data_IF_594323020150
#
_entry.id   IF_594323020150
#
_cell.length_a   1.000
_cell.length_b   1.000
_cell.length_c   1.000
_cell.angle_alpha   90.00
_cell.angle_beta   90.00
_cell.angle_gamma   90.00
#
_symmetry.space_group_name_H-M   'P 1'
#
loop_
_entity.id
_entity.type
_entity.pdbx_description
1 polymer ?
#
# COMPACT_ATOMS: atom_id res chain seq x y z
N UNK A 1 18.80 18.12 -12.12
CA UNK A 1 17.78 17.27 -13.55
C UNK A 1 17.33 16.29 -12.95
N UNK A 2 16.26 15.48 -13.08
CA UNK A 2 15.68 14.78 -12.86
C UNK A 2 15.97 13.31 -14.24
N UNK A 3 16.14 12.46 -14.64
CA UNK A 3 16.58 11.53 -15.35
C UNK A 3 15.36 10.49 -14.96
N UNK A 4 14.64 9.90 -16.40
CA UNK A 4 13.36 8.99 -15.93
C UNK A 4 13.69 7.92 -17.25
N UNK A 5 13.48 6.87 -16.93
CA UNK A 5 13.72 6.07 -17.46
C UNK A 5 12.39 4.86 -17.56
N UNK A 6 11.93 4.44 -18.66
CA UNK A 6 11.15 3.22 -18.76
C UNK A 6 11.72 1.87 -18.29
N UNK A 7 10.82 1.42 -17.57
CA UNK A 7 11.33 0.13 -17.14
C UNK A 7 12.27 -1.43 -17.32
N UNK A 8 12.17 -1.08 -18.74
CA UNK A 8 12.29 -2.38 -19.62
C UNK A 8 13.54 -1.83 -20.58
N UNK A 9 14.32 -0.43 -20.54
CA UNK A 9 15.51 0.15 -21.20
C UNK A 9 15.97 -1.09 -21.00
N UNK A 10 17.02 -1.33 -22.54
CA UNK A 10 18.25 -2.20 -22.39
C UNK A 10 19.37 -1.22 -22.39
N UNK A 11 19.02 0.03 -22.35
CA UNK A 11 20.10 1.06 -22.10
C UNK A 11 20.09 1.28 -20.70
N UNK A 12 19.31 0.93 -19.41
CA UNK A 12 19.75 1.04 -18.51
C UNK A 12 20.95 0.66 -17.88
N UNK A 13 21.87 -0.03 -18.00
CA UNK A 13 23.18 -0.55 -18.14
C UNK A 13 23.88 0.06 -18.38
N UNK A 14 24.13 0.74 -19.13
CA UNK A 14 24.57 1.64 -20.56
C UNK A 14 24.84 2.56 -19.48
N UNK A 15 23.55 3.53 -19.08
CA UNK A 15 24.16 4.54 -18.27
C UNK A 15 24.90 4.77 -16.77
N UNK A 16 24.09 3.67 -16.17
CA UNK A 16 24.98 2.70 -14.98
C UNK A 16 26.87 3.12 -14.89
N UNK A 17 27.05 2.90 -16.36
CA UNK A 17 28.36 3.06 -16.27
C UNK A 17 28.97 4.00 -16.76
N UNK A 18 28.72 5.23 -17.24
CA UNK A 18 29.08 6.33 -17.85
C UNK A 18 28.40 7.59 -17.16
N UNK A 19 28.00 7.64 -15.70
CA UNK A 19 27.76 8.89 -15.00
C UNK A 19 29.12 9.34 -14.33
N UNK A 20 29.55 10.31 -14.45
CA UNK A 20 30.66 11.47 -14.09
C UNK A 20 30.53 11.06 -12.47
N UNK A 21 31.38 11.35 -11.69
CA UNK A 21 31.29 11.24 -10.65
C UNK A 21 30.57 12.81 -9.32
N UNK A 22 29.94 13.36 -10.28
CA UNK A 22 30.08 14.46 -9.96
C UNK A 22 28.24 14.75 -10.27
N UNK A 23 27.06 14.12 -10.32
CA UNK A 23 25.96 14.21 -10.42
C UNK A 23 24.95 12.64 -10.40
N UNK A 24 24.56 12.88 -9.28
CA UNK A 24 23.56 11.69 -8.62
C UNK A 24 22.22 12.21 -9.34
N UNK A 25 22.36 12.44 -10.69
CA UNK A 25 20.71 12.65 -10.97
C UNK A 25 20.15 11.56 -11.06
N UNK A 26 19.18 11.42 -9.67
CA UNK A 26 18.18 10.52 -9.38
C UNK A 26 17.49 9.76 -10.54
N UNK A 27 18.07 8.70 -10.75
CA UNK A 27 17.64 7.55 -12.17
C UNK A 27 16.22 7.26 -11.67
N UNK A 28 14.76 7.80 -12.10
CA UNK A 28 13.97 7.56 -12.01
C UNK A 28 13.11 6.62 -12.93
N UNK A 29 12.41 5.97 -12.24
CA UNK A 29 11.73 4.39 -13.32
C UNK A 29 10.60 5.77 -13.83
N UNK A 30 10.21 5.76 -14.95
CA UNK A 30 8.76 6.36 -15.38
C UNK A 30 8.12 5.58 -15.42
N UNK A 31 6.90 6.23 -14.53
CA UNK A 31 5.38 5.19 -14.60
C UNK A 31 4.33 6.58 -14.85
N UNK A 32 3.26 5.85 -14.69
CA UNK A 32 1.71 6.17 -15.20
C UNK A 32 1.20 7.10 -14.52
N UNK A 33 1.57 6.55 -12.63
CA UNK A 33 1.17 7.77 -11.95
C UNK A 33 2.17 8.70 -11.07
N UNK A 34 3.30 8.89 -12.29
CA UNK A 34 4.21 10.56 -11.93
C UNK A 34 5.01 10.53 -10.40
N UNK A 35 4.95 9.55 -9.58
CA UNK A 35 5.09 9.32 -8.57
C UNK A 35 6.22 8.83 -8.27
N UNK A 36 7.99 9.10 -8.23
CA UNK A 36 9.02 8.50 -7.30
C UNK A 36 9.33 7.05 -6.79
N UNK A 37 8.15 6.39 -5.97
CA UNK A 37 7.75 5.30 -5.35
C UNK A 37 6.19 5.22 -6.02
N UNK A 38 5.93 3.63 -5.81
CA UNK A 38 4.37 3.16 -5.64
C UNK A 38 4.03 3.08 -4.84
N UNK A 39 2.59 3.38 -4.22
CA UNK A 39 1.59 2.74 -3.37
C UNK A 39 1.15 1.96 -3.90
N UNK A 40 0.96 0.48 -3.83
CA UNK A 40 0.22 -0.77 -3.64
C UNK A 40 -1.02 -0.81 -2.34
N UNK A 41 -1.97 -0.64 -2.28
CA UNK A 41 -2.85 -0.54 -1.71
C UNK A 41 -3.87 -1.68 -1.68
N UNK A 42 -3.86 -3.04 -0.97
CA UNK A 42 -4.70 -4.09 -1.38
C UNK A 42 -5.57 -4.54 -0.02
N UNK A 43 -6.90 -4.59 -0.42
CA UNK A 43 -7.59 -4.97 0.57
C UNK A 43 -7.47 -6.35 0.73
N UNK A 44 -7.23 -6.49 1.87
CA UNK A 44 -7.26 -8.27 2.48
C UNK A 44 -8.45 -8.95 3.21
N UNK A 45 -8.87 -8.24 3.49
CA UNK A 45 -9.88 -8.65 4.72
C UNK A 45 -11.26 -7.69 5.10
N UNK A 46 -12.60 -8.02 4.55
CA UNK A 46 -13.98 -7.46 5.11
C UNK A 46 -14.39 -8.44 5.58
N UNK A 47 -14.57 -8.08 6.93
CA UNK A 47 -15.34 -8.56 8.25
C UNK A 47 -16.44 -7.75 8.33
N UNK A 48 -17.27 -8.30 9.30
CA UNK A 48 -18.79 -7.48 9.70
C UNK A 48 -18.43 -6.18 9.64
N UNK A 49 -17.54 -6.12 11.12
CA UNK A 49 -17.43 -4.67 11.70
C UNK A 49 -15.72 -3.94 11.63
N UNK A 50 -15.09 -4.84 11.01
CA UNK A 50 -13.66 -4.22 10.03
C UNK A 50 -13.42 -4.94 8.67
N UNK A 51 -12.44 -4.27 8.33
CA UNK A 51 -11.94 -4.03 6.90
C UNK A 51 -10.61 -3.85 7.36
N UNK A 52 -9.47 -4.62 6.12
CA UNK A 52 -7.87 -4.66 6.63
C UNK A 52 -7.49 -4.16 5.17
N UNK A 53 -6.40 -3.46 4.68
CA UNK A 53 -5.58 -3.02 3.80
C UNK A 53 -4.38 -3.56 4.78
N UNK A 54 -3.52 -3.95 3.30
CA UNK A 54 -1.95 -3.95 3.07
C UNK A 54 -1.76 -2.73 2.21
N UNK A 55 -0.81 -1.84 2.94
CA UNK A 55 0.08 -0.61 1.87
C UNK A 55 1.23 -1.64 1.89
N UNK A 56 2.05 -1.26 0.63
CA UNK A 56 2.97 -1.65 0.14
C UNK A 56 3.66 -0.22 -0.47
N UNK A 57 4.64 0.51 0.01
CA UNK A 57 5.33 1.61 -0.39
C UNK A 57 6.68 0.83 -1.29
N UNK A 58 6.70 1.30 -2.73
CA UNK A 58 7.97 0.65 -3.31
C UNK A 58 9.12 2.21 -4.17
N UNK A 59 10.02 1.72 -3.88
CA UNK A 59 10.60 2.86 -4.83
C UNK A 59 11.60 2.57 -5.88
N UNK A 60 10.85 3.41 -6.57
CA UNK A 60 11.08 3.61 -8.09
C UNK A 60 12.14 4.60 -8.51
N UNK A 61 13.13 4.83 -7.44
CA UNK A 61 14.71 5.65 -7.49
C UNK A 61 15.86 4.65 -7.75
N UNK A 62 16.36 4.56 -8.82
CA UNK A 62 17.61 3.39 -8.52
C UNK A 62 19.07 4.29 -7.90
N UNK A 63 18.86 5.80 -7.77
CA UNK A 63 19.29 6.22 -7.88
C UNK A 63 19.97 7.07 -6.15
N UNK A 64 18.59 6.53 -5.41
CA UNK A 64 18.24 7.57 -4.10
C UNK A 64 17.40 6.79 -2.71
N UNK A 65 17.86 6.69 -2.07
CA UNK A 65 17.25 6.49 -0.67
C UNK A 65 16.34 7.61 0.00
N UNK A 66 15.56 6.95 0.27
CA UNK A 66 14.43 8.18 1.36
C UNK A 66 14.79 8.08 2.70
N UNK A 67 15.16 8.79 3.12
CA UNK A 67 15.04 8.53 5.03
C UNK A 67 14.10 9.20 5.54
N UNK A 68 13.33 9.18 6.32
CA UNK A 68 12.71 9.81 7.25
C UNK A 68 11.17 9.99 6.26
N UNK A 69 11.06 9.26 5.28
CA UNK A 69 10.17 8.94 4.59
C UNK A 69 8.73 9.78 5.15
N UNK A 70 8.02 10.16 4.39
CA UNK A 70 6.74 10.46 4.61
C UNK A 70 5.46 10.29 3.47
N UNK A 71 4.46 9.59 4.19
CA UNK A 71 3.08 9.17 3.23
C UNK A 71 1.63 9.80 3.77
N UNK A 72 1.41 10.74 2.98
CA UNK A 72 -0.23 11.37 3.49
C UNK A 72 -1.24 10.60 2.68
N UNK A 73 -1.92 10.22 2.90
CA UNK A 73 -3.12 9.40 2.32
C UNK A 73 -4.37 9.76 2.91
N UNK A 74 -5.03 10.35 1.91
CA UNK A 74 -6.72 11.16 2.37
C UNK A 74 -7.75 10.02 2.08
N UNK A 75 -8.57 9.38 2.55
CA UNK A 75 -9.16 8.62 2.53
C UNK A 75 -10.59 8.84 3.63
N UNK A 76 -11.86 8.74 3.36
CA UNK A 76 -12.82 9.34 4.57
C UNK A 76 -12.90 8.39 5.80
N UNK A 77 -12.57 7.46 5.93
CA UNK A 77 -12.58 6.13 6.32
C UNK A 77 -10.84 6.17 7.46
N UNK A 78 -10.30 7.06 7.51
CA UNK A 78 -9.00 7.13 8.56
C UNK A 78 -9.68 7.86 9.69
N UNK A 79 -11.00 8.42 9.97
CA UNK A 79 -11.31 8.86 10.94
C UNK A 79 -11.71 7.78 12.01
N UNK A 80 -12.08 6.29 11.72
CA UNK A 80 -12.07 4.99 12.11
C UNK A 80 -10.71 4.18 12.10
N UNK A 81 -9.54 4.47 11.72
CA UNK A 81 -8.71 3.98 11.55
C UNK A 81 -8.43 3.46 12.94
N UNK A 82 -8.74 2.05 13.74
CA UNK A 82 -8.55 1.06 15.02
C UNK A 82 -7.25 0.97 14.67
N UNK A 83 -6.00 0.44 14.10
CA UNK A 83 -4.90 0.02 14.19
C UNK A 83 -4.15 0.03 13.33
N UNK A 84 -2.37 0.49 13.20
CA UNK A 84 -1.77 0.01 11.91
C UNK A 84 -0.52 -0.19 12.64
N UNK A 85 -0.25 -1.31 12.10
CA UNK A 85 1.18 -2.15 12.11
C UNK A 85 2.77 -1.50 11.25
N UNK A 86 3.69 -1.60 11.49
CA UNK A 86 4.92 -1.36 10.94
C UNK A 86 5.00 0.28 10.58
N UNK A 87 4.10 0.49 10.95
CA UNK A 87 4.21 2.33 10.52
C UNK A 87 3.79 3.31 11.92
N UNK A 88 4.60 4.72 12.11
CA UNK A 88 3.85 5.20 12.59
C UNK A 88 3.02 5.87 12.12
N UNK A 89 1.82 6.39 12.94
CA UNK A 89 0.52 7.70 12.31
C UNK A 89 0.55 8.59 12.55
N UNK A 90 0.05 9.36 12.25
CA UNK A 90 -0.70 10.51 13.50
C UNK A 90 -2.00 11.15 11.87
N UNK A 91 -3.08 11.77 12.55
CA UNK A 91 -4.19 12.18 12.01
C UNK A 91 -3.83 13.69 11.48
N UNK A 92 -4.16 13.95 10.42
CA UNK A 92 -3.65 15.34 10.17
C UNK A 92 -5.54 16.10 10.32
N UNK A 93 -5.42 17.32 11.06
CA UNK A 93 -6.44 18.29 10.68
C UNK A 93 -6.24 19.42 10.42
N UNK A 94 -6.59 19.86 9.14
CA UNK A 94 -5.68 21.15 8.66
C UNK A 94 -7.07 22.57 9.50
N UNK A 95 -8.21 21.85 9.37
CA UNK A 95 -9.30 22.75 9.16
C UNK A 95 -10.30 22.27 10.40
N UNK A 96 -9.55 21.53 11.90
CA UNK A 96 -10.85 21.62 13.00
C UNK A 96 -11.50 20.42 12.71
N UNK A 97 -11.97 20.18 11.24
CA UNK A 97 -13.19 19.89 10.66
C UNK A 97 -13.40 17.86 10.71
N UNK A 98 -12.47 17.68 9.77
CA UNK A 98 -12.37 16.11 9.31
C UNK A 98 -10.75 15.65 9.58
N UNK A 99 -11.02 14.46 10.37
CA UNK A 99 -9.88 13.70 10.17
C UNK A 99 -9.72 12.29 8.67
N UNK A 100 -9.85 13.12 8.17
CA UNK A 100 -9.69 12.13 6.41
C UNK A 100 -8.41 11.91 6.23
N UNK A 101 -7.40 12.82 6.24
CA UNK A 101 -6.31 12.13 6.09
C UNK A 101 -5.26 11.95 7.28
N UNK A 102 -4.60 10.94 6.65
CA UNK A 102 -3.23 10.77 7.69
C UNK A 102 -2.05 10.50 7.50
N UNK A 103 -0.95 11.20 8.30
CA UNK A 103 0.46 10.82 7.88
C UNK A 103 0.92 9.70 8.27
N UNK A 104 1.85 9.20 7.28
CA UNK A 104 2.48 8.03 7.92
C UNK A 104 3.80 8.05 7.61
N UNK A 105 4.75 7.17 8.45
CA UNK A 105 6.24 7.24 8.49
C UNK A 105 6.29 5.99 9.28
N UNK A 106 7.84 5.82 8.64
CA UNK A 106 8.85 4.97 9.13
C UNK A 106 9.12 4.98 10.95
N UNK A 107 9.14 3.22 11.46
CA UNK A 107 9.86 3.54 12.63
C UNK A 107 11.47 3.46 12.29
N UNK A 108 11.88 4.43 13.59
CA UNK A 108 13.35 4.73 13.61
C UNK A 108 13.74 3.59 13.87
N UNK A 109 14.84 3.05 13.06
CA UNK A 109 16.11 1.72 13.53
C UNK A 109 15.26 0.72 12.69
N UNK A 110 13.62 1.03 11.96
CA UNK A 110 12.93 -0.44 11.63
C UNK A 110 12.74 -0.10 10.02
N UNK A 111 12.26 0.80 9.92
CA UNK A 111 11.84 1.15 8.21
C UNK A 111 11.48 2.57 7.92
N UNK A 112 12.50 3.46 8.61
CA UNK A 112 12.69 4.82 8.64
C UNK A 112 13.30 4.84 7.53
N UNK A 113 14.10 4.31 6.51
CA UNK A 113 14.60 4.11 5.65
C UNK A 113 13.97 3.17 4.47
N UNK A 114 13.81 3.82 3.08
CA UNK A 114 13.14 3.42 1.89
C UNK A 114 14.39 3.28 0.93
N UNK A 115 15.10 2.11 0.60
CA UNK A 115 15.84 1.79 0.48
C UNK A 115 15.57 1.96 -1.30
N UNK A 116 17.08 2.41 -2.52
CA UNK A 116 16.42 2.14 -3.88
C UNK A 116 15.53 1.06 -4.31
N UNK A 117 15.33 1.55 -5.27
CA UNK A 117 14.61 0.56 -6.33
C UNK A 117 15.37 -1.16 -6.74
N UNK A 118 14.66 -2.32 -6.17
CA UNK A 118 15.42 -2.97 -5.95
C UNK A 118 14.50 -4.26 -5.17
N UNK A 119 15.06 -5.69 -4.97
CA UNK A 119 13.78 -6.43 -4.58
C UNK A 119 13.83 -6.03 -2.77
N UNK A 120 14.67 -5.51 -2.20
CA UNK A 120 14.35 -5.07 -0.68
C UNK A 120 13.91 -3.07 -0.75
N UNK A 121 13.30 -2.90 -1.89
CA UNK A 121 13.15 -1.63 -2.00
C UNK A 121 12.01 -0.84 -1.57
N UNK A 122 11.22 -1.48 -0.88
CA UNK A 122 10.16 -1.48 -0.28
C UNK A 122 9.69 -1.85 1.46
N UNK A 123 8.54 -0.71 1.65
CA UNK A 123 8.08 -0.84 2.95
C UNK A 123 6.49 -1.44 2.90
N UNK A 124 6.29 -2.07 4.22
CA UNK A 124 4.98 -2.48 4.14
C UNK A 124 4.63 -2.15 5.54
N UNK A 125 2.70 -2.34 5.83
CA UNK A 125 2.01 -2.21 7.29
C UNK A 125 0.27 -2.60 6.40
N UNK A 126 0.33 -3.12 7.94
CA UNK A 126 -1.27 -3.22 7.85
C UNK A 126 -2.39 -2.20 8.57
N UNK A 127 -2.71 -2.09 8.14
CA UNK A 127 -4.07 -1.30 8.25
C UNK A 127 -5.55 -1.46 8.54
N UNK A 128 -5.67 -1.70 10.14
CA UNK A 128 -6.98 -1.92 10.43
C UNK A 128 -8.35 -0.97 10.65
N UNK A 129 -9.55 -0.83 9.84
CA UNK A 129 -10.43 -0.02 10.19
C UNK A 129 -11.76 -0.56 10.64
N UNK A 130 -12.06 0.48 11.26
CA UNK A 130 -13.60 0.14 12.13
C UNK A 130 -14.21 0.55 10.25
N UNK A 131 -15.47 -0.40 10.61
CA UNK A 131 -16.70 0.13 9.77
C UNK A 131 -17.80 0.75 10.39
N UNK A 132 -17.87 2.06 9.46
CA UNK A 132 -19.61 2.90 9.56
C UNK A 132 -20.15 2.48 8.76
N UNK A 133 -21.47 1.73 9.16
CA UNK A 133 -22.45 0.96 8.03
C UNK A 133 -23.30 1.73 7.54
N UNK A 134 -22.98 3.36 7.59
CA UNK A 134 -23.94 4.60 6.89
C UNK A 134 -22.81 5.06 5.74
N UNK A 135 -21.26 4.61 5.98
CA UNK A 135 -20.23 5.50 4.97
C UNK A 135 -19.87 3.96 4.19
N UNK A 136 -19.49 3.34 4.94
CA UNK A 136 -18.41 2.18 3.93
C UNK A 136 -18.99 1.33 2.92
N UNK A 137 -18.79 1.20 1.87
CA UNK A 137 -18.72 0.51 0.84
C UNK A 137 -17.86 -0.05 -0.13
N UNK A 138 -17.70 -0.90 -1.05
CA UNK A 138 -16.63 -1.39 -1.45
C UNK A 138 -16.74 -1.11 -3.31
N UNK A 139 -18.12 -0.40 -3.19
CA UNK A 139 -18.24 0.04 -4.85
C UNK A 139 -17.37 1.87 -5.25
N UNK A 140 -17.49 1.56 -6.67
CA UNK A 140 -17.22 2.59 -7.39
C UNK A 140 -15.26 2.81 -7.06
N UNK A 141 -14.60 2.45 -6.65
CA UNK A 141 -13.07 2.50 -6.17
C UNK A 141 -13.08 2.96 -4.53
N UNK A 142 -14.23 2.84 -3.34
CA UNK A 142 -14.42 3.73 -2.19
C UNK A 142 -13.38 3.37 -1.30
N UNK A 143 -12.86 2.01 -1.94
CA UNK A 143 -11.84 1.66 -0.18
C UNK A 143 -10.39 1.67 -0.74
N UNK A 144 -10.42 2.82 -1.70
CA UNK A 144 -9.08 3.44 -2.21
C UNK A 144 -8.91 4.85 -1.92
N UNK A 145 -7.45 5.27 -1.67
CA UNK A 145 -7.11 7.06 -0.98
C UNK A 145 -7.74 7.52 -2.38
N UNK A 146 -8.15 8.49 -1.75
CA UNK A 146 -8.56 9.83 -2.69
C UNK A 146 -7.41 10.26 -3.37
N UNK A 147 -6.54 10.79 -2.09
CA UNK A 147 -5.43 11.39 -2.46
C UNK A 147 -4.13 10.80 -2.09
N UNK A 148 -2.70 10.78 -2.15
CA UNK A 148 -1.17 10.48 -1.86
C UNK A 148 -0.75 11.36 -2.43
N UNK A 149 0.05 11.60 -1.40
CA UNK A 149 1.19 12.57 -1.31
C UNK A 149 2.64 11.77 -0.40
N UNK A 150 3.59 12.09 -1.42
CA UNK A 150 5.35 11.48 -0.65
C UNK A 150 6.07 12.54 -0.82
N UNK A 151 6.71 12.48 0.53
CA UNK A 151 7.27 13.66 1.24
C UNK A 151 6.97 14.93 0.85
N UNK A 152 5.86 15.25 0.55
CA UNK A 152 4.98 16.76 0.05
C UNK A 152 4.62 16.87 -1.44
N UNK A 153 5.00 15.98 -2.02
CA UNK A 153 4.78 15.77 -3.50
C UNK A 153 3.49 14.83 -3.64
N UNK A 154 2.51 15.10 -4.49
CA UNK A 154 1.19 15.13 -5.07
C UNK A 154 1.75 13.90 -6.16
N UNK A 155 1.07 12.39 -5.63
CA UNK A 155 1.33 11.50 -6.92
C UNK A 155 -0.39 11.37 -7.58
N UNK A 156 -0.43 11.24 -8.54
CA UNK A 156 -1.55 10.81 -9.31
C UNK A 156 -2.26 9.65 -8.54
N UNK A 157 -3.66 9.89 -8.54
CA UNK A 157 -4.14 8.26 -8.57
C UNK A 157 -5.29 8.28 -9.38
N UNK A 158 -5.49 6.78 -10.13
CA UNK A 158 -6.53 6.73 -10.93
C UNK A 158 -7.83 7.13 -10.53
N UNK A 159 -8.70 7.67 -10.96
CA UNK A 159 -10.19 8.03 -11.28
C UNK A 159 -11.05 6.51 -10.37
N UNK A 160 -11.95 6.49 -9.58
CA UNK A 160 -12.66 5.58 -8.69
C UNK A 160 -12.86 4.55 -9.52
N UNK A 161 -13.75 4.90 -10.69
CA UNK A 161 -14.12 3.96 -12.10
C UNK A 161 -12.73 2.58 -12.51
N UNK A 162 -11.65 3.49 -12.44
CA UNK A 162 -10.51 2.20 -13.15
C UNK A 162 -9.45 1.35 -11.75
N UNK A 163 -10.44 1.79 -10.74
CA UNK A 163 -9.66 0.61 -9.74
C UNK A 163 -10.69 -0.59 -9.91
N UNK A 164 -10.34 -1.80 -9.19
CA UNK A 164 -10.85 -3.10 -9.58
C UNK A 164 -11.78 -3.35 -8.59
N UNK A 165 -12.65 -4.12 -9.31
CA UNK A 165 -14.22 -4.27 -8.50
C UNK A 165 -13.93 -5.36 -7.05
N UNK A 166 -14.38 -4.59 -6.03
CA UNK A 166 -13.97 -5.68 -5.02
C UNK A 166 -15.40 -6.71 -4.00
N UNK A 167 -15.62 -7.61 -4.04
CA UNK A 167 -16.38 -8.12 -4.27
C UNK A 167 -17.21 -8.03 -2.40
N UNK A 168 -18.33 -7.43 -2.43
CA UNK A 168 -18.87 -6.99 -0.41
C UNK A 168 -18.96 -8.67 -0.08
N UNK A 169 -18.48 -9.71 -0.28
CA UNK A 169 -19.13 -10.21 0.74
C UNK A 169 -17.18 -11.14 0.76
N UNK A 170 -16.67 -11.85 2.16
CA UNK A 170 -16.01 -12.47 2.25
C UNK A 170 -16.69 -13.90 1.93
N UNK A 171 -16.35 -14.88 0.97
CA UNK A 171 -16.39 -16.18 0.45
C UNK A 171 -15.85 -17.00 2.02
N UNK A 172 -17.20 -17.13 2.84
CA UNK A 172 -16.58 -18.14 4.01
C UNK A 172 -16.31 -19.39 3.45
N UNK A 173 -14.75 -19.10 3.99
CA UNK A 173 -13.65 -20.79 3.73
C UNK A 173 -15.09 -21.43 4.37
N UNK A 174 -15.76 -22.46 3.68
CA UNK A 174 -16.89 -23.80 4.36
C UNK A 174 -15.58 -24.58 4.33
N UNK A 175 -15.30 -24.54 5.57
CA UNK A 175 -14.05 -25.82 6.15
C UNK A 175 -14.98 -27.35 5.63
N UNK A 176 -15.08 -28.20 5.08
CA UNK A 176 -15.91 -29.02 4.77
C UNK A 176 -15.66 -29.95 6.04
N UNK A 177 -16.15 -30.14 6.78
CA UNK A 177 -16.57 -30.86 7.87
C UNK A 177 -16.42 -32.27 7.51
N UNK A 178 -16.75 -32.81 6.28
CA UNK A 178 -17.52 -33.94 6.18
C UNK A 178 -15.87 -35.05 6.08
N UNK A 179 -15.12 -34.39 5.12
CA UNK A 179 -13.64 -34.75 4.90
C UNK A 179 -12.99 -35.48 6.24
N UNK A 180 -12.76 -34.47 7.18
CA UNK A 180 -12.58 -35.54 8.69
C UNK A 180 -12.86 -36.54 8.81
N UNK A 181 -14.86 -36.31 8.88
CA UNK A 181 -15.93 -37.35 9.71
C UNK A 181 -15.46 -38.53 8.82
N UNK A 182 -15.76 -38.95 7.43
CA UNK A 182 -15.11 -40.10 6.43
C UNK A 182 -13.90 -40.68 6.79
N UNK A 183 -12.87 -39.60 7.31
CA UNK A 183 -11.39 -40.19 7.64
C UNK A 183 -11.35 -41.10 8.87
N UNK A 184 -12.40 -40.46 9.37
CA UNK A 184 -12.47 -40.96 10.98
C UNK A 184 -13.43 -42.62 10.78
N UNK A 185 -14.41 -42.52 10.28
CA UNK A 185 -15.04 -43.99 10.00
C UNK A 185 -14.64 -44.46 9.02
N UNK A 186 -13.54 -44.37 8.28
CA UNK A 186 -12.41 -45.44 7.47
C UNK A 186 -11.60 -45.99 8.64
N UNK A 187 -11.15 -45.07 9.84
CA UNK A 187 -9.51 -46.25 10.27
C UNK A 187 -10.35 -46.55 11.56
N UNK A 188 -12.01 -46.18 12.02
CA UNK A 188 -12.04 -47.32 13.12
C UNK A 188 -12.85 -48.31 12.77
N UNK A 189 -12.08 -49.93 13.07
CA UNK A 189 -12.91 -50.63 12.72
C UNK A 189 -14.21 -51.75 13.73
N UNK A 190 -14.38 -50.83 14.47
CA UNK A 190 -15.60 -51.20 15.52
C UNK A 190 -16.69 -50.64 15.30
N UNK A 191 -17.54 -49.64 13.90
CA UNK A 191 -18.69 -49.84 13.42
C UNK A 191 -18.49 -50.45 12.09
#
# INVERSE_FOLDING_TARGET
MLHFFRGNSPYLGSVMNGQDKNGLASLVQCTTHMCPIRVHWHVKANYKEYWRVKITVTNFNYGMNYSQWNLVAQHPNFNSLTSITSFNYTALNPYGLMNDTALLWGIRHYNDYLLTAGPDGYVQSELLFRKDPSTFTLRAGWAFPRRVYFNGDKCVTPPPDAYPWLPNASTKSTISVIVPLVLWMLANPYF
#
